data_IF_792957681799
#
_entry.id   IF_792957681799
#
_cell.length_a   1.000
_cell.length_b   1.000
_cell.length_c   1.000
_cell.angle_alpha   90.00
_cell.angle_beta   90.00
_cell.angle_gamma   90.00
#
_symmetry.space_group_name_H-M   'P 1'
#
loop_
_entity.id
_entity.type
_entity.pdbx_description
1 polymer ?
#
# COMPACT_ATOMS: atom_id res chain seq x y z
N UNK A 1 -4.87 -15.59 6.30
CA UNK A 1 -4.73 -14.93 5.32
C UNK A 1 -2.98 -15.94 4.44
N UNK A 2 -3.33 -15.86 3.34
CA UNK A 2 -2.27 -16.72 2.65
C UNK A 2 -1.67 -15.67 1.33
N UNK A 3 -0.62 -15.50 1.29
CA UNK A 3 -0.01 -14.01 -0.04
C UNK A 3 0.21 -15.26 -1.10
N UNK A 4 0.22 -15.03 -2.37
CA UNK A 4 0.46 -15.52 -3.42
C UNK A 4 0.70 -14.25 -4.66
N UNK A 5 2.06 -14.73 -5.49
CA UNK A 5 2.04 -14.02 -6.75
C UNK A 5 1.22 -14.59 -7.81
N UNK A 6 0.77 -14.23 -8.50
CA UNK A 6 -0.10 -13.71 -9.29
C UNK A 6 0.53 -13.58 -11.11
N UNK A 7 -0.39 -14.03 -11.99
CA UNK A 7 0.06 -13.52 -13.26
C UNK A 7 -1.50 -12.55 -13.72
N UNK A 8 -1.75 -11.02 -13.89
CA UNK A 8 -2.72 -10.91 -14.47
C UNK A 8 -2.95 -11.35 -15.99
N UNK A 9 -4.06 -11.92 -16.81
CA UNK A 9 -4.62 -12.26 -17.62
C UNK A 9 -5.57 -11.46 -18.65
N UNK A 10 -5.31 -11.58 -19.63
CA UNK A 10 -5.71 -10.35 -20.62
C UNK A 10 -7.43 -10.62 -20.83
N UNK A 11 -7.78 -12.12 -20.38
CA UNK A 11 -9.18 -12.30 -20.37
C UNK A 11 -9.73 -12.06 -18.59
N UNK A 12 -8.95 -11.49 -17.77
CA UNK A 12 -8.73 -10.47 -16.66
C UNK A 12 -9.35 -11.90 -15.60
N UNK A 13 -8.55 -13.06 -16.18
CA UNK A 13 -8.59 -14.73 -15.01
C UNK A 13 -7.59 -14.25 -14.23
N UNK A 14 -7.59 -14.39 -13.13
CA UNK A 14 -6.50 -14.63 -11.80
C UNK A 14 -5.71 -15.74 -11.99
N UNK A 15 -4.12 -16.07 -12.45
CA UNK A 15 -4.00 -17.12 -12.68
C UNK A 15 -2.39 -17.32 -11.67
N UNK A 16 -2.44 -17.71 -10.61
CA UNK A 16 -1.54 -18.02 -9.38
C UNK A 16 -0.06 -18.53 -9.96
N UNK A 17 0.87 -17.73 -9.56
CA UNK A 17 2.05 -18.36 -10.01
C UNK A 17 2.40 -19.99 -9.22
N UNK A 18 2.84 -20.55 -10.17
CA UNK A 18 3.38 -21.71 -9.00
C UNK A 18 4.65 -21.54 -8.18
N UNK A 19 4.64 -22.31 -7.14
CA UNK A 19 5.16 -22.13 -5.94
C UNK A 19 6.65 -21.79 -6.21
N UNK A 20 7.50 -22.00 -6.75
CA UNK A 20 8.86 -22.00 -7.41
C UNK A 20 9.16 -21.21 -8.76
N UNK A 21 8.06 -20.47 -9.36
CA UNK A 21 8.07 -19.50 -10.45
C UNK A 21 8.82 -18.51 -9.33
N UNK A 22 9.50 -17.64 -10.14
CA UNK A 22 10.86 -16.26 -9.60
C UNK A 22 9.67 -15.28 -9.46
N UNK A 23 9.81 -14.31 -8.83
CA UNK A 23 8.61 -13.52 -9.42
C UNK A 23 9.19 -12.47 -10.19
N UNK A 24 8.44 -11.53 -10.93
CA UNK A 24 8.84 -11.05 -11.88
C UNK A 24 8.27 -9.26 -11.22
N UNK A 25 8.55 -8.38 -11.78
CA UNK A 25 7.71 -6.69 -11.72
C UNK A 25 6.43 -6.83 -12.12
N UNK A 26 6.16 -7.33 -12.93
CA UNK A 26 4.87 -7.24 -14.23
C UNK A 26 3.78 -8.14 -13.00
N UNK A 27 4.50 -9.36 -12.04
CA UNK A 27 3.31 -10.09 -11.48
C UNK A 27 2.88 -9.15 -10.33
N UNK A 28 1.45 -9.52 -10.33
CA UNK A 28 0.48 -9.10 -9.01
C UNK A 28 0.14 -9.51 -7.75
N UNK A 29 0.34 -9.17 -6.69
CA UNK A 29 0.19 -10.01 -5.66
C UNK A 29 -1.23 -10.28 -5.08
N UNK A 30 -1.65 -11.87 -5.04
CA UNK A 30 -2.77 -11.55 -4.24
C UNK A 30 -2.54 -12.57 -2.85
N UNK A 31 -4.03 -11.97 -1.89
CA UNK A 31 -3.87 -12.86 -0.57
C UNK A 31 -5.39 -13.46 -0.74
N UNK A 32 -5.54 -14.54 0.00
CA UNK A 32 -6.70 -15.38 -0.06
C UNK A 32 -7.20 -15.13 1.68
N UNK A 33 -8.48 -15.23 1.73
CA UNK A 33 -8.67 -15.26 3.45
C UNK A 33 -10.11 -16.25 3.46
N UNK A 34 -10.61 -16.57 4.77
CA UNK A 34 -12.17 -17.20 4.71
C UNK A 34 -13.15 -16.13 5.25
N UNK A 35 -14.24 -15.75 4.65
CA UNK A 35 -15.60 -15.42 5.26
C UNK A 35 -16.35 -16.41 5.27
N UNK A 36 -17.03 -16.54 6.30
CA UNK A 36 -18.60 -17.56 6.66
C UNK A 36 -18.17 -18.97 5.73
N UNK A 37 -17.23 -19.10 6.22
CA UNK A 37 -16.91 -20.69 6.06
C UNK A 37 -16.28 -20.60 4.17
N UNK A 38 -16.30 -19.81 3.32
CA UNK A 38 -16.18 -19.82 1.93
C UNK A 38 -14.80 -18.45 1.99
N UNK A 39 -13.99 -19.67 1.35
CA UNK A 39 -13.07 -19.09 0.41
C UNK A 39 -13.25 -17.71 -0.34
N UNK A 40 -12.58 -16.53 -0.05
CA UNK A 40 -12.44 -15.59 -1.15
C UNK A 40 -10.94 -14.96 -1.60
N UNK A 41 -10.73 -13.98 -2.13
CA UNK A 41 -9.37 -13.26 -2.47
C UNK A 41 -9.68 -12.07 -2.98
N UNK A 42 -8.42 -11.36 -2.83
CA UNK A 42 -8.80 -9.74 -2.63
C UNK A 42 -6.88 -9.81 -3.93
N UNK A 43 -6.50 -8.86 -4.45
CA UNK A 43 -5.16 -8.68 -5.31
C UNK A 43 -4.96 -6.95 -4.76
N UNK A 44 -2.82 -7.19 -5.50
CA UNK A 44 -2.81 -5.77 -5.20
C UNK A 44 -2.23 -5.98 -6.15
N UNK A 45 -1.86 -4.29 -6.59
CA UNK A 45 -1.09 -4.12 -7.77
C UNK A 45 0.39 -4.62 -8.15
N UNK A 46 0.35 -4.51 -9.69
CA UNK A 46 1.70 -4.96 -9.83
C UNK A 46 2.77 -3.44 -9.07
N UNK A 47 4.17 -4.09 -9.07
CA UNK A 47 4.83 -3.10 -8.87
C UNK A 47 5.14 -1.83 -9.79
N UNK A 48 5.11 -1.07 -9.54
CA UNK A 48 5.71 0.32 -10.30
C UNK A 48 6.76 1.05 -10.19
N UNK A 49 7.46 1.35 -11.35
CA UNK A 49 8.80 1.98 -11.58
C UNK A 49 8.20 3.60 -11.65
N UNK A 50 9.16 4.50 -10.17
CA UNK A 50 9.08 6.06 -10.47
C UNK A 50 9.55 6.55 -11.94
N UNK A 51 8.62 7.00 -12.57
CA UNK A 51 9.44 7.64 -13.72
C UNK A 51 9.09 8.87 -13.65
N UNK A 52 9.52 9.89 -14.91
CA UNK A 52 10.07 11.15 -14.88
C UNK A 52 8.34 11.59 -14.57
N UNK A 53 7.29 11.27 -15.15
CA UNK A 53 6.11 11.97 -14.89
C UNK A 53 5.52 11.67 -13.73
N UNK A 54 5.94 11.12 -12.53
CA UNK A 54 6.11 11.49 -11.52
C UNK A 54 6.71 12.20 -10.56
N UNK A 55 7.25 13.34 -11.32
CA UNK A 55 8.11 14.28 -10.66
C UNK A 55 7.57 15.55 -10.66
N UNK A 56 6.94 16.23 -9.60
CA UNK A 56 6.50 17.75 -9.69
C UNK A 56 6.91 19.01 -10.58
N UNK A 57 6.20 19.04 -11.58
CA UNK A 57 6.17 20.34 -12.50
C UNK A 57 6.22 21.60 -12.62
N UNK A 58 6.45 22.19 -13.22
CA UNK A 58 6.08 24.21 -13.09
C UNK A 58 4.76 24.23 -12.82
N UNK A 59 3.90 23.27 -13.66
CA UNK A 59 2.68 23.54 -14.01
C UNK A 59 2.05 22.99 -12.46
N UNK A 60 2.39 22.13 -11.80
CA UNK A 60 2.32 21.96 -10.62
C UNK A 60 2.19 22.48 -9.64
N UNK A 61 2.59 23.48 -9.55
CA UNK A 61 3.43 24.68 -8.38
C UNK A 61 2.06 25.27 -8.42
N UNK A 62 1.99 25.63 -6.71
CA UNK A 62 1.04 26.67 -6.42
C UNK A 62 1.13 28.00 -7.26
N UNK A 63 -0.17 28.56 -7.64
CA UNK A 63 -0.20 29.78 -7.92
C UNK A 63 -1.79 30.21 -7.37
N UNK A 64 -1.94 31.77 -7.91
CA UNK A 64 -3.08 32.82 -7.46
C UNK A 64 -4.35 31.85 -8.36
N UNK A 65 -4.04 31.41 -9.25
CA UNK A 65 -4.95 30.07 -10.06
C UNK A 65 -4.91 28.83 -9.57
N UNK A 66 -3.92 28.10 -8.84
CA UNK A 66 -3.90 26.87 -8.22
C UNK A 66 -3.20 26.69 -7.21
N UNK A 67 -4.05 27.70 -6.21
CA UNK A 67 -3.24 27.54 -4.63
C UNK A 67 -3.25 26.28 -3.88
N UNK A 68 -4.04 24.98 -4.32
CA UNK A 68 -4.02 23.82 -4.18
C UNK A 68 -2.39 23.06 -4.78
N UNK A 69 -1.74 23.68 -5.45
CA UNK A 69 -0.47 22.98 -5.80
C UNK A 69 0.14 23.00 -5.24
N UNK A 70 1.21 22.49 -5.33
CA UNK A 70 3.21 21.73 -4.50
C UNK A 70 3.68 23.27 -4.47
N UNK A 71 4.06 23.03 -3.30
CA UNK A 71 5.61 24.37 -2.96
C UNK A 71 6.43 23.86 -3.77
N UNK A 72 6.84 25.31 -4.29
CA UNK A 72 8.25 25.56 -5.36
C UNK A 72 9.39 24.37 -4.88
N UNK A 73 9.54 23.97 -3.84
CA UNK A 73 10.79 23.64 -3.43
C UNK A 73 10.60 21.48 -3.54
N UNK A 74 9.52 21.73 -3.81
CA UNK A 74 8.92 20.04 -4.35
C UNK A 74 9.72 20.42 -6.37
N UNK A 75 9.37 20.86 -6.68
CA UNK A 75 10.14 20.90 -8.36
C UNK A 75 11.29 20.26 -8.34
N UNK A 76 11.14 19.00 -9.74
CA UNK A 76 11.34 18.21 -9.80
C UNK A 76 11.89 17.37 -9.06
N UNK A 77 11.43 16.89 -7.71
CA UNK A 77 11.09 16.19 -6.61
C UNK A 77 9.87 14.90 -7.08
N UNK A 78 10.05 13.24 -6.61
CA UNK A 78 9.19 12.96 -6.79
C UNK A 78 7.53 13.28 -5.77
N UNK A 79 6.60 13.25 -6.34
CA UNK A 79 5.15 14.43 -5.83
C UNK A 79 4.98 13.70 -4.63
N UNK A 80 5.03 12.21 -4.46
CA UNK A 80 4.89 11.41 -3.54
C UNK A 80 6.05 12.15 -2.00
N UNK A 81 6.67 12.50 -2.23
CA UNK A 81 7.24 13.68 -1.13
C UNK A 81 6.61 14.99 -0.22
N UNK A 82 6.09 15.59 -1.29
CA UNK A 82 5.27 16.74 -1.49
C UNK A 82 3.60 16.72 -0.36
N UNK A 83 3.30 14.77 -1.01
CA UNK A 83 2.05 14.79 -0.27
C UNK A 83 2.43 14.61 0.97
N UNK A 84 3.84 14.00 1.82
CA UNK A 84 4.00 13.16 2.70
C UNK A 84 4.85 14.64 3.30
N UNK A 85 4.91 15.95 2.99
CA UNK A 85 6.50 17.01 4.02
C UNK A 85 5.72 17.32 5.35
N UNK A 86 4.20 17.26 5.42
CA UNK A 86 4.03 18.07 6.53
C UNK A 86 4.09 17.01 8.13
N UNK A 87 4.49 15.32 7.20
CA UNK A 87 4.10 14.48 8.34
C UNK A 87 5.15 13.73 8.89
N UNK A 88 6.38 13.80 7.85
CA UNK A 88 7.79 13.23 7.97
C UNK A 88 8.57 13.07 8.62
N UNK A 89 9.32 12.87 9.58
CA UNK A 89 10.72 12.96 10.13
C UNK A 89 11.72 12.81 9.01
N UNK A 90 12.73 13.54 8.41
CA UNK A 90 13.27 14.04 7.51
C UNK A 90 14.25 12.45 6.91
N UNK A 91 14.50 11.77 7.83
CA UNK A 91 14.80 10.51 8.16
C UNK A 91 13.51 9.65 6.88
N UNK A 92 12.78 9.32 7.19
CA UNK A 92 11.72 8.62 6.77
C UNK A 92 11.14 9.32 5.34
N UNK A 93 10.99 10.49 5.02
CA UNK A 93 11.24 11.38 3.83
C UNK A 93 12.28 10.80 2.61
N UNK A 94 13.73 10.73 3.63
CA UNK A 94 14.61 10.32 3.14
C UNK A 94 14.77 8.95 2.26
N UNK A 95 14.21 8.20 3.18
CA UNK A 95 13.56 6.73 2.99
C UNK A 95 13.16 6.58 1.72
N UNK A 96 11.75 7.15 1.65
CA UNK A 96 10.78 7.55 0.48
C UNK A 96 11.55 8.03 -0.51
N UNK A 97 12.12 9.11 -0.32
CA UNK A 97 13.08 9.34 -1.31
C UNK A 97 14.08 8.97 -2.27
N UNK A 98 14.77 7.84 -1.63
CA UNK A 98 15.61 6.82 -2.26
C UNK A 98 14.79 5.46 -2.92
N UNK A 99 13.43 4.97 -2.66
CA UNK A 99 12.95 4.56 -3.26
C UNK A 99 12.34 4.14 -4.97
N UNK A 100 13.17 3.34 -6.01
CA UNK A 100 13.01 3.76 -6.83
C UNK A 100 11.64 3.09 -7.47
N UNK A 101 11.19 2.42 -6.75
CA UNK A 101 9.67 1.48 -6.97
C UNK A 101 8.34 1.17 -5.78
N UNK A 102 7.34 1.01 -6.39
CA UNK A 102 6.21 1.31 -5.44
C UNK A 102 5.12 0.33 -5.85
N UNK A 103 4.78 0.39 -4.74
CA UNK A 103 2.98 -0.79 -5.37
C UNK A 103 2.00 0.06 -4.31
N UNK A 104 0.97 0.15 -5.22
CA UNK A 104 0.11 1.21 -4.39
C UNK A 104 -1.38 0.54 -4.47
N UNK A 105 -2.14 0.94 -3.74
CA UNK A 105 -3.26 0.04 -3.78
C UNK A 105 -4.79 1.30 -3.21
N UNK A 106 -5.87 1.33 -3.48
CA UNK A 106 -6.41 2.22 -2.95
C UNK A 106 -8.12 1.62 -2.64
N UNK A 107 -8.31 1.22 -1.31
CA UNK A 107 -9.80 0.73 -1.02
C UNK A 107 -10.61 1.46 -0.27
N UNK A 108 -12.16 0.73 -0.89
CA UNK A 108 -13.09 1.40 -0.29
C UNK A 108 -13.20 0.64 1.57
N UNK A 109 -13.81 1.53 2.28
CA UNK A 109 -13.90 0.77 3.77
C UNK A 109 -14.78 -0.02 3.73
N UNK A 110 -16.02 0.06 2.99
CA UNK A 110 -16.29 -1.04 3.00
C UNK A 110 -16.47 -2.49 2.59
N UNK A 111 -15.30 -3.33 2.67
CA UNK A 111 -15.30 -4.58 2.62
C UNK A 111 -15.05 -5.25 3.76
N UNK A 112 -14.77 -6.47 3.60
CA UNK A 112 -14.50 -7.96 4.47
C UNK A 112 -13.72 -7.00 5.82
N UNK A 113 -13.74 -6.97 6.97
CA UNK A 113 -13.04 -6.71 7.96
C UNK A 113 -11.13 -7.17 7.70
N UNK A 114 -11.82 -8.53 7.00
CA UNK A 114 -10.42 -9.60 7.12
C UNK A 114 -9.78 -9.24 5.97
N UNK A 115 -10.19 -8.45 4.87
CA UNK A 115 -9.77 -8.12 3.37
C UNK A 115 -9.10 -7.08 3.81
N UNK A 116 -9.61 -5.81 4.82
CA UNK A 116 -8.60 -4.38 4.72
C UNK A 116 -7.06 -4.78 5.30
N UNK A 117 -7.45 -6.18 6.44
CA UNK A 117 -6.39 -6.57 7.21
C UNK A 117 -5.25 -7.25 6.63
N UNK A 118 -5.92 -7.62 5.40
CA UNK A 118 -4.69 -8.51 4.55
C UNK A 118 -4.01 -7.26 4.01
N UNK A 119 -4.81 -6.65 3.36
CA UNK A 119 -3.91 -5.33 2.38
C UNK A 119 -2.57 -4.87 3.54
N UNK A 120 -3.28 -4.50 4.77
CA UNK A 120 -1.96 -4.52 5.41
C UNK A 120 -0.64 -5.41 5.38
N UNK A 121 -1.59 -6.98 6.21
CA UNK A 121 -0.47 -7.73 5.76
C UNK A 121 0.41 -7.62 4.68
N UNK A 122 -0.07 -7.64 3.42
CA UNK A 122 0.78 -7.53 1.98
C UNK A 122 1.53 -6.73 2.27
N UNK A 123 1.07 -5.38 2.27
CA UNK A 123 2.25 -3.98 2.47
C UNK A 123 3.34 -4.32 3.62
N UNK A 124 3.16 -4.81 4.60
CA UNK A 124 4.19 -5.19 5.50
C UNK A 124 5.24 -6.62 5.01
N UNK A 125 4.64 -7.47 4.51
CA UNK A 125 5.67 -8.55 3.62
C UNK A 125 6.41 -8.16 2.40
N UNK A 126 5.67 -6.74 1.88
CA UNK A 126 6.53 -6.03 0.57
C UNK A 126 7.83 -5.24 1.36
N UNK A 127 7.36 -4.60 2.63
CA UNK A 127 7.99 -3.66 2.78
C UNK A 127 9.68 -4.56 3.33
N UNK A 128 9.13 -5.53 4.31
CA UNK A 128 10.00 -6.55 4.72
C UNK A 128 11.02 -7.12 3.73
N UNK A 129 10.33 -7.39 2.78
CA UNK A 129 11.00 -8.08 1.46
C UNK A 129 12.27 -7.56 0.42
N UNK A 130 11.82 -6.27 0.52
CA UNK A 130 12.00 -4.76 0.02
C UNK A 130 13.09 -4.11 0.79
N UNK A 131 12.96 -3.90 2.15
CA UNK A 131 13.47 -2.98 2.81
C UNK A 131 12.84 -1.36 2.60
N UNK A 132 11.56 -1.46 2.56
CA UNK A 132 11.15 -0.09 2.29
C UNK A 132 10.43 -0.12 3.41
N UNK A 133 9.89 1.15 2.88
CA UNK A 133 8.51 1.83 3.67
C UNK A 133 6.85 1.78 3.58
N UNK A 134 6.02 1.84 4.86
CA UNK A 134 4.69 1.90 4.40
C UNK A 134 3.78 3.24 4.79
N UNK A 135 3.54 3.81 3.85
CA UNK A 135 2.77 5.23 3.99
C UNK A 135 1.34 5.25 3.58
N UNK A 136 0.59 6.09 3.77
CA UNK A 136 -0.90 6.50 3.52
C UNK A 136 -1.16 7.74 2.59
N UNK A 137 -1.42 8.13 1.79
CA UNK A 137 -2.29 9.66 1.26
C UNK A 137 -3.21 9.86 1.63
N UNK A 138 -4.01 8.90 1.71
CA UNK A 138 -5.28 9.43 2.15
C UNK A 138 -5.81 9.95 3.62
N UNK A 139 -5.15 9.83 4.72
CA UNK A 139 -4.94 9.64 6.23
C UNK A 139 -5.73 8.22 6.14
N UNK A 140 -5.76 7.57 5.92
CA UNK A 140 -6.01 6.11 6.46
C UNK A 140 -5.40 5.61 7.70
N UNK A 141 -4.25 6.22 7.77
CA UNK A 141 -3.27 6.31 9.60
C UNK A 141 -3.59 7.69 9.81
N UNK A 142 -3.44 7.90 11.16
CA UNK A 142 -2.76 9.18 11.52
C UNK A 142 -1.07 9.05 11.19
N UNK A 143 -0.93 11.14 10.74
CA UNK A 143 0.44 10.74 9.86
C UNK A 143 1.83 10.82 10.45
N UNK A 144 1.74 10.08 12.10
CA UNK A 144 2.66 9.25 12.88
C UNK A 144 3.34 8.27 12.39
N UNK A 145 2.07 7.38 11.60
CA UNK A 145 2.74 6.43 11.04
C UNK A 145 2.83 5.84 9.71
N UNK A 146 3.32 7.09 8.97
CA UNK A 146 3.99 7.08 7.24
C UNK A 146 4.85 7.13 8.11
N UNK A 147 5.50 6.18 6.50
CA UNK A 147 7.50 6.24 6.64
C UNK A 147 7.94 5.06 7.39
N UNK A 148 6.66 4.07 7.94
CA UNK A 148 7.27 2.72 8.60
C UNK A 148 7.89 1.33 8.65
N UNK A 149 8.63 0.81 8.87
CA UNK A 149 9.26 -0.26 8.60
C UNK A 149 7.91 -1.33 8.50
N UNK A 150 8.04 -2.68 8.28
CA UNK A 150 7.56 -3.99 8.26
C UNK A 150 6.95 -3.74 9.53
N UNK A 151 7.81 -3.86 10.53
CA UNK A 151 7.91 -4.97 11.98
C UNK A 151 7.45 -3.11 13.49
N UNK A 152 7.53 -2.00 12.95
CA UNK A 152 6.76 -0.35 13.04
C UNK A 152 5.25 -0.70 12.76
N UNK A 153 4.94 -1.02 11.90
CA UNK A 153 3.47 -1.22 11.03
C UNK A 153 2.75 -2.03 11.81
N UNK A 154 3.30 -3.20 11.48
CA UNK A 154 2.94 -5.10 11.93
C UNK A 154 2.57 -4.37 14.06
N UNK A 155 3.37 -3.57 14.64
CA UNK A 155 3.42 -3.35 15.97
C UNK A 155 1.98 -2.52 16.49
N UNK A 156 0.83 -2.04 15.59
CA UNK A 156 -0.24 -1.56 15.80
C UNK A 156 -1.57 -1.96 14.59
N UNK A 157 -0.89 -2.59 13.86
CA UNK A 157 -1.79 -2.75 12.39
C UNK A 157 -3.24 -3.41 12.87
N UNK A 158 -2.99 -4.36 13.53
CA UNK A 158 -3.93 -5.96 14.00
C UNK A 158 -4.67 -4.99 14.62
N UNK A 159 -4.34 -4.39 16.19
CA UNK A 159 -4.94 -3.54 17.24
C UNK A 159 -6.21 -2.78 16.34
N UNK A 160 -5.37 -1.85 15.25
CA UNK A 160 -5.97 -0.65 14.95
C UNK A 160 -7.37 -1.33 14.08
N UNK A 161 -7.06 -2.67 13.56
CA UNK A 161 -7.99 -2.98 12.63
C UNK A 161 -9.30 -3.64 13.49
N UNK A 162 -8.54 -4.01 14.82
CA UNK A 162 -10.00 -4.39 15.76
C UNK A 162 -10.96 -3.48 16.06
N UNK A 163 -10.20 -2.42 16.73
CA UNK A 163 -10.39 -1.31 17.18
C UNK A 163 -11.70 -0.76 16.13
N UNK A 164 -11.15 -0.78 14.90
CA UNK A 164 -12.19 -0.11 13.76
C UNK A 164 -13.84 -1.03 13.07
N UNK A 165 -13.64 -1.91 13.54
CA UNK A 165 -14.49 -2.74 12.89
C UNK A 165 -14.93 -4.00 13.73
N UNK A 166 -14.72 -3.74 15.27
CA UNK A 166 -14.54 -4.26 16.18
C UNK A 166 -14.47 -6.42 16.23
N UNK A 167 -14.03 -6.77 17.49
CA UNK A 167 -13.93 -7.97 17.46
C UNK A 167 -14.70 -9.25 16.69
N UNK A 168 -16.19 -9.25 16.59
CA UNK A 168 -17.02 -9.61 15.99
C UNK A 168 -16.70 -9.67 14.85
N UNK A 169 -16.25 -8.70 13.71
CA UNK A 169 -16.28 -9.00 12.56
C UNK A 169 -15.30 -9.73 11.84
N UNK A 170 -14.48 -10.64 13.33
CA UNK A 170 -13.32 -11.54 12.60
C UNK A 170 -14.09 -12.62 13.10
N UNK A 171 -14.98 -12.84 13.75
CA UNK A 171 -15.27 -14.82 13.87
C UNK A 171 -15.95 -14.87 13.14
N UNK A 172 -16.06 -14.38 11.47
CA UNK A 172 -16.54 -15.02 10.24
C UNK A 172 -15.49 -15.76 9.60
N UNK A 173 -14.22 -15.11 9.95
CA UNK A 173 -13.02 -15.32 8.93
C UNK A 173 -12.05 -16.48 9.59
N UNK A 174 -12.68 -17.72 10.69
CA UNK A 174 -12.29 -18.60 10.97
C UNK A 174 -12.41 -20.13 10.03
N UNK A 175 -12.06 -20.46 9.63
CA UNK A 175 -11.69 -21.69 8.98
C UNK A 175 -12.53 -22.73 9.53
N UNK A 176 -13.73 -23.43 9.14
CA UNK A 176 -14.67 -24.54 9.96
C UNK A 176 -13.99 -25.32 10.35
#
# INVERSE_FOLDING_TARGET
VEVKAFHPSDDGSIRYAEPDLRWEPEMGLGFGYWINGTWDSSSWPSCLRREEDDLVEQSDLASDERPYGYSPEFLGRWYVLAEFQVALPAEKLAAIESADHYWSEYRNVGGPAVASTGYGLVAAALAEATDGVIASFDSAFDGSHNGESAAEFLAWWGDRQIDFYGVESFRSTRRA
#
